data_IF_121012682128
#
_entry.id   IF_121012682128
#
_cell.length_a   1.000
_cell.length_b   1.000
_cell.length_c   1.000
_cell.angle_alpha   90.00
_cell.angle_beta   90.00
_cell.angle_gamma   90.00
#
_symmetry.space_group_name_H-M   'P 1'
#
loop_
_entity.id
_entity.type
_entity.pdbx_description
1 polymer ?
#
# COMPACT_ATOMS: atom_id res chain seq x y z
N UNK A 1 1.47 2.21 -10.59
CA UNK A 1 1.65 3.79 -10.50
C UNK A 1 2.97 3.58 -9.53
N UNK A 2 4.17 4.02 -10.26
CA UNK A 2 5.37 3.81 -9.10
C UNK A 2 5.67 4.39 -7.86
N UNK A 3 4.74 5.66 -7.92
CA UNK A 3 4.97 6.57 -6.80
C UNK A 3 4.17 5.86 -5.46
N UNK A 4 2.87 5.41 -6.14
CA UNK A 4 1.89 4.48 -4.88
C UNK A 4 3.44 3.11 -4.03
N UNK A 5 3.59 2.34 -5.13
CA UNK A 5 4.76 1.58 -4.84
C UNK A 5 5.28 1.87 -3.72
N UNK A 6 6.49 3.02 -4.25
CA UNK A 6 7.74 3.79 -3.71
C UNK A 6 7.06 4.47 -2.07
N UNK A 7 5.47 4.88 -2.43
CA UNK A 7 5.45 6.08 -0.90
C UNK A 7 5.13 4.36 -0.08
N UNK A 8 4.63 2.93 -0.60
CA UNK A 8 4.19 2.20 0.66
C UNK A 8 5.59 1.55 0.75
N UNK A 9 6.67 1.37 -0.12
CA UNK A 9 7.68 0.70 0.17
C UNK A 9 8.95 1.64 1.16
N UNK A 10 8.71 2.84 1.50
CA UNK A 10 8.73 3.76 2.50
C UNK A 10 8.22 3.00 3.78
N UNK A 11 7.06 3.11 3.78
CA UNK A 11 5.89 2.48 4.63
C UNK A 11 6.65 1.60 5.51
N UNK A 12 6.95 0.52 4.65
CA UNK A 12 7.76 -0.93 5.47
C UNK A 12 8.99 -0.65 5.80
N UNK A 13 9.57 0.10 5.34
CA UNK A 13 10.64 0.15 5.61
C UNK A 13 11.11 1.05 6.53
N UNK A 14 10.53 2.13 6.96
CA UNK A 14 10.27 3.18 8.06
C UNK A 14 10.00 2.25 9.13
N UNK A 15 8.95 1.81 9.37
CA UNK A 15 8.01 0.73 10.33
C UNK A 15 9.10 -0.37 10.95
N UNK A 16 9.62 -1.20 9.60
CA UNK A 16 11.07 -2.41 10.00
C UNK A 16 12.39 -1.60 10.70
N UNK A 17 12.47 -0.74 10.65
CA UNK A 17 13.83 0.20 11.05
C UNK A 17 12.83 0.75 12.38
N UNK A 18 11.88 0.99 12.70
CA UNK A 18 11.29 0.93 14.09
C UNK A 18 11.27 0.32 15.22
N UNK A 19 11.35 0.40 16.56
CA UNK A 19 11.57 -0.50 17.35
C UNK A 19 9.58 -0.72 17.43
N UNK A 20 8.80 0.16 17.17
CA UNK A 20 7.56 -0.30 17.45
C UNK A 20 7.43 -1.75 16.78
N UNK A 21 8.19 -2.36 15.62
CA UNK A 21 8.03 -3.62 14.92
C UNK A 21 8.17 -4.76 15.86
N UNK A 22 8.49 -4.90 16.94
CA UNK A 22 8.76 -5.89 17.63
C UNK A 22 7.79 -6.20 18.36
N UNK A 23 6.82 -5.21 18.43
CA UNK A 23 4.98 -5.61 19.24
C UNK A 23 4.24 -5.31 18.46
N UNK A 24 4.21 -4.88 17.21
CA UNK A 24 3.02 -4.18 16.19
C UNK A 24 2.82 -5.80 15.40
N UNK A 25 1.41 -5.89 14.51
CA UNK A 25 1.17 -6.88 14.28
C UNK A 25 1.52 -6.33 12.95
N UNK A 26 2.89 -6.86 12.09
CA UNK A 26 3.43 -6.11 10.89
C UNK A 26 2.98 -6.51 10.00
N UNK A 27 2.57 -8.62 10.18
CA UNK A 27 1.74 -9.40 8.87
C UNK A 27 0.68 -8.61 8.60
N UNK A 28 -0.17 -7.88 9.84
CA UNK A 28 -1.33 -7.37 9.45
C UNK A 28 -1.23 -6.63 8.73
N UNK A 29 -0.28 -5.31 8.89
CA UNK A 29 -0.16 -3.90 8.58
C UNK A 29 0.29 -4.23 6.53
N UNK A 30 1.07 -4.96 6.98
CA UNK A 30 1.29 -5.55 5.34
C UNK A 30 0.50 -5.60 4.41
N UNK A 31 -0.40 -6.55 4.70
CA UNK A 31 -1.67 -7.09 4.35
C UNK A 31 -2.22 -5.83 3.69
N UNK A 32 -2.65 -4.85 5.28
CA UNK A 32 -3.51 -3.75 4.55
C UNK A 32 -2.82 -2.85 3.47
N UNK A 33 -1.69 -2.68 3.39
CA UNK A 33 -0.86 -2.15 2.81
C UNK A 33 -0.90 -2.80 1.33
N UNK A 34 -0.81 -3.77 1.22
CA UNK A 34 -0.96 -4.75 -0.39
C UNK A 34 -2.40 -4.06 -0.38
N UNK A 35 -3.42 -4.65 0.24
CA UNK A 35 -4.52 -3.78 -0.21
C UNK A 35 -4.72 -2.52 -0.97
N UNK A 36 -4.03 -1.85 -0.52
CA UNK A 36 -4.14 -0.70 -0.46
C UNK A 36 -3.61 -0.42 -1.80
N UNK A 37 -2.25 -0.60 -2.32
CA UNK A 37 -1.92 -0.73 -3.52
C UNK A 37 -2.24 -1.65 -4.52
N UNK A 38 -3.20 -2.65 -4.03
CA UNK A 38 -3.84 -3.40 -4.93
C UNK A 38 -5.41 -2.41 -5.58
N UNK A 39 -5.54 -1.28 -5.41
CA UNK A 39 -6.77 -0.13 -5.99
C UNK A 39 -6.30 0.42 -7.09
N UNK A 40 -4.80 0.29 -6.79
CA UNK A 40 -4.16 1.46 -7.61
C UNK A 40 -3.30 1.19 -9.23
N UNK A 41 -4.24 0.14 -9.85
CA UNK A 41 -3.06 -1.00 -10.82
C UNK A 41 -1.83 -0.71 -10.73
N UNK A 42 -1.22 -1.32 -9.59
CA UNK A 42 0.19 -0.69 -8.36
C UNK A 42 0.26 -2.34 -8.91
N UNK A 43 1.75 -2.72 -9.07
CA UNK A 43 2.06 -4.02 -8.35
C UNK A 43 2.78 -3.36 -7.32
N UNK A 44 2.67 -4.26 -6.10
CA UNK A 44 3.02 -4.24 -5.08
C UNK A 44 4.49 -4.63 -5.02
N UNK A 45 5.59 -3.88 -4.86
CA UNK A 45 7.13 -3.99 -5.89
C UNK A 45 7.57 -5.30 -4.49
N UNK A 46 7.01 -6.28 -4.45
CA UNK A 46 7.56 -7.01 -3.10
C UNK A 46 8.90 -7.59 -3.07
N UNK A 47 9.45 -7.53 -4.21
CA UNK A 47 11.17 -7.93 -4.21
C UNK A 47 12.06 -6.40 -4.11
N UNK A 48 11.03 -5.02 -3.98
CA UNK A 48 12.36 -4.30 -3.09
C UNK A 48 12.01 -3.93 -1.35
N UNK A 49 11.51 -4.80 -1.05
CA UNK A 49 11.18 -4.71 0.37
C UNK A 49 11.09 -6.32 1.27
N UNK A 50 11.51 -7.42 0.15
CA UNK A 50 11.28 -8.45 -0.02
C UNK A 50 12.23 -8.64 1.82
N UNK A 51 12.93 -8.30 1.87
CA UNK A 51 13.92 -8.71 3.45
C UNK A 51 12.85 -8.45 4.15
N UNK A 52 12.01 -7.15 4.72
CA UNK A 52 10.86 -6.81 5.32
C UNK A 52 9.85 -8.03 5.48
N UNK A 53 9.53 -7.65 4.38
CA UNK A 53 8.48 -9.32 4.43
C UNK A 53 8.26 -10.78 4.73
N UNK A 54 10.00 -10.87 4.63
CA UNK A 54 9.85 -12.36 4.86
C UNK A 54 10.52 -12.38 6.90
N UNK A 55 11.16 -11.58 7.04
CA UNK A 55 11.51 -11.45 8.25
C UNK A 55 10.64 -11.14 9.16
N UNK A 56 9.12 -10.42 8.87
CA UNK A 56 7.54 -10.56 9.35
C UNK A 56 6.88 -11.17 9.07
N UNK A 57 7.11 -12.39 8.25
CA UNK A 57 6.68 -13.67 7.99
C UNK A 57 5.21 -13.23 7.18
N UNK A 58 5.03 -12.48 6.65
CA UNK A 58 3.95 -11.77 5.36
C UNK A 58 4.22 -12.32 4.55
N UNK A 59 5.67 -12.14 3.67
CA UNK A 59 6.02 -13.07 2.37
C UNK A 59 6.51 -14.30 3.17
N UNK A 60 6.11 -15.27 2.73
CA UNK A 60 7.06 -17.04 2.68
C UNK A 60 7.53 -17.03 1.43
N UNK A 61 8.69 -17.65 1.20
CA UNK A 61 9.33 -18.15 0.35
C UNK A 61 10.05 -19.64 0.19
N UNK A 62 9.36 -20.45 -0.40
CA UNK A 62 9.44 -22.15 -0.46
C UNK A 62 10.26 -22.52 -1.83
N UNK A 63 10.84 -23.29 -1.69
CA UNK A 63 11.26 -24.56 -2.62
C UNK A 63 10.03 -24.94 -3.45
N UNK A 64 10.47 -24.56 -4.93
CA UNK A 64 9.36 -25.17 -5.63
C UNK A 64 8.78 -26.96 -5.48
N UNK A 65 9.63 -27.23 -4.76
CA UNK A 65 9.37 -29.12 -4.39
C UNK A 65 8.54 -29.32 -3.03
N UNK A 66 8.08 -27.90 -2.76
CA UNK A 66 7.63 -27.72 -1.63
C UNK A 66 5.96 -26.76 -1.55
N UNK A 67 6.01 -27.27 -2.96
CA UNK A 67 4.34 -26.59 -3.49
C UNK A 67 3.65 -27.78 -3.43
N UNK A 68 2.08 -27.32 -2.78
CA UNK A 68 1.18 -28.46 -2.50
C UNK A 68 0.90 -29.45 -3.50
N UNK A 69 0.78 -28.45 -4.69
CA UNK A 69 1.12 -28.98 -6.61
C UNK A 69 1.51 -30.04 -6.84
N UNK A 70 2.88 -29.86 -6.37
CA UNK A 70 4.34 -30.20 -7.13
C UNK A 70 4.15 -31.58 -7.41
N UNK A 71 3.95 -32.72 -6.68
CA UNK A 71 4.17 -33.64 -7.50
C UNK A 71 3.33 -34.30 -8.72
N UNK A 72 2.10 -33.28 -8.71
CA UNK A 72 0.99 -33.40 -9.48
C UNK A 72 1.19 -32.87 -10.78
N UNK A 73 1.96 -31.88 -11.01
CA UNK A 73 2.54 -30.83 -12.10
C UNK A 73 3.99 -30.84 -12.24
N UNK A 74 4.80 -31.95 -11.97
CA UNK A 74 6.18 -31.53 -11.77
C UNK A 74 6.67 -31.12 -12.91
N UNK A 75 6.39 -31.23 -14.23
CA UNK A 75 7.34 -31.40 -15.44
C UNK A 75 7.19 -29.18 -15.25
N UNK A 76 6.09 -28.43 -14.99
CA UNK A 76 5.37 -27.50 -15.32
C UNK A 76 6.50 -26.80 -14.31
N UNK A 77 6.46 -27.56 -13.05
CA UNK A 77 7.77 -26.48 -11.58
C UNK A 77 9.18 -26.50 -12.15
N UNK A 78 9.20 -27.53 -11.77
CA UNK A 78 10.70 -28.42 -12.95
C UNK A 78 11.27 -27.17 -13.94
N UNK A 79 10.10 -27.03 -15.06
CA UNK A 79 10.39 -25.90 -15.99
C UNK A 79 10.63 -24.37 -15.84
N UNK A 80 9.97 -23.80 -14.70
CA UNK A 80 10.23 -22.41 -13.68
C UNK A 80 11.17 -22.00 -14.05
N UNK A 81 11.34 -21.04 -14.59
CA UNK A 81 13.02 -19.86 -14.75
C UNK A 81 12.70 -18.49 -14.64
N UNK A 82 14.12 -17.87 -14.09
CA UNK A 82 13.56 -16.36 -13.98
C UNK A 82 12.51 -16.33 -12.82
N UNK A 83 11.83 -14.94 -13.51
CA UNK A 83 10.71 -14.54 -12.86
C UNK A 83 9.29 -15.22 -13.17
N UNK A 84 8.16 -15.44 -12.86
CA UNK A 84 7.10 -16.63 -13.66
C UNK A 84 6.05 -16.28 -12.50
N UNK A 85 4.30 -15.93 -12.75
CA UNK A 85 3.49 -16.05 -11.83
C UNK A 85 2.87 -17.38 -12.17
N UNK A 86 2.43 -17.65 -11.04
CA UNK A 86 2.16 -18.95 -10.50
C UNK A 86 0.86 -18.92 -10.62
N UNK A 87 -0.41 -19.99 -11.62
CA UNK A 87 -1.57 -20.01 -11.86
C UNK A 87 -1.78 -20.69 -11.03
N UNK A 88 -3.13 -20.82 -10.27
CA UNK A 88 -3.95 -21.78 -9.62
C UNK A 88 -4.01 -22.85 -10.00
N UNK A 89 -4.07 -22.86 -11.77
CA UNK A 89 -4.20 -24.25 -12.27
C UNK A 89 -2.98 -24.22 -13.87
N UNK A 90 -1.72 -24.56 -13.10
CA UNK A 90 -0.78 -24.40 -14.26
C UNK A 90 -1.04 -24.97 -15.51
N UNK A 91 -1.96 -26.04 -15.54
CA UNK A 91 -2.17 -26.57 -16.81
C UNK A 91 -3.27 -25.82 -17.36
N UNK A 92 -3.97 -24.75 -17.43
CA UNK A 92 -4.81 -24.23 -17.54
C UNK A 92 -4.28 -22.60 -18.44
N UNK A 93 -5.15 -22.04 -19.51
CA UNK A 93 -4.44 -20.46 -19.56
C UNK A 93 -4.93 -19.85 -18.03
N UNK A 94 -4.26 -18.65 -18.35
CA UNK A 94 -4.54 -17.45 -17.24
C UNK A 94 -6.13 -16.94 -17.64
N UNK A 95 -6.97 -16.61 -16.92
CA UNK A 95 -8.08 -16.49 -16.53
C UNK A 95 -8.33 -15.47 -15.18
N UNK A 96 -8.76 -14.23 -15.27
CA UNK A 96 -8.99 -13.75 -14.15
C UNK A 96 -10.09 -14.18 -13.06
N UNK A 97 -11.04 -14.44 -13.55
CA UNK A 97 -12.16 -15.14 -12.91
C UNK A 97 -11.97 -16.95 -11.77
N UNK A 98 -11.57 -17.76 -13.33
CA UNK A 98 -11.35 -19.22 -13.22
C UNK A 98 -9.70 -19.69 -12.88
N UNK A 99 -8.27 -19.11 -13.17
CA UNK A 99 -7.19 -19.66 -12.87
C UNK A 99 -6.53 -18.16 -13.23
N UNK A 100 -6.44 -17.76 -12.22
CA UNK A 100 -5.86 -16.51 -11.90
C UNK A 100 -3.96 -16.79 -11.15
N UNK A 101 -3.29 -15.77 -10.69
CA UNK A 101 -2.15 -16.03 -10.08
C UNK A 101 -2.35 -16.08 -8.83
N UNK A 102 -1.84 -17.39 -8.15
CA UNK A 102 -1.67 -17.55 -6.63
C UNK A 102 -0.30 -17.23 -6.01
N UNK A 103 0.51 -17.16 -6.65
CA UNK A 103 2.29 -16.53 -6.40
C UNK A 103 2.90 -16.56 -7.44
N UNK A 104 4.11 -16.43 -6.89
CA UNK A 104 5.21 -16.04 -7.74
C UNK A 104 6.58 -17.19 -7.35
N UNK A 105 7.20 -17.52 -8.62
CA UNK A 105 8.27 -17.98 -8.94
C UNK A 105 9.27 -16.89 -9.39
N UNK A 106 10.34 -16.85 -8.57
CA UNK A 106 11.32 -15.78 -8.81
C UNK A 106 12.81 -17.08 -8.03
N UNK A 107 13.78 -16.74 -9.23
CA UNK A 107 15.01 -17.33 -9.00
C UNK A 107 16.10 -15.50 -9.53
N UNK A 108 16.65 -14.80 -8.36
CA UNK A 108 16.42 -13.39 -8.48
C UNK A 108 17.80 -13.16 -9.73
N UNK A 109 18.75 -13.80 -9.02
CA UNK A 109 20.03 -13.73 -10.18
C UNK A 109 19.70 -14.11 -11.36
N UNK A 110 18.85 -14.93 -11.83
CA UNK A 110 18.46 -15.08 -13.61
C UNK A 110 17.26 -13.98 -14.28
N UNK A 111 16.79 -13.90 -13.33
CA UNK A 111 15.52 -12.38 -13.41
C UNK A 111 16.57 -11.68 -14.08
N UNK A 112 17.24 -10.99 -12.95
CA UNK A 112 17.74 -9.81 -12.86
C UNK A 112 19.29 -9.60 -12.89
N UNK A 113 20.19 -10.57 -12.68
CA UNK A 113 21.37 -10.25 -12.46
C UNK A 113 21.75 -9.30 -11.16
N UNK A 114 22.74 -9.26 -10.76
CA UNK A 114 23.47 -8.98 -9.51
C UNK A 114 23.38 -7.37 -9.04
N UNK A 115 22.36 -6.21 -10.11
CA UNK A 115 22.29 -5.25 -9.65
C UNK A 115 21.03 -4.59 -8.78
N UNK A 116 20.22 -6.10 -8.70
CA UNK A 116 18.87 -6.00 -8.12
C UNK A 116 18.64 -6.53 -6.89
N UNK A 117 19.97 -6.74 -6.27
CA UNK A 117 20.16 -8.15 -5.62
C UNK A 117 20.38 -7.17 -3.54
N UNK A 118 20.43 -6.39 -3.68
CA UNK A 118 20.43 -5.47 -2.34
C UNK A 118 19.69 -5.77 -1.35
N UNK A 119 18.41 -5.69 -1.86
CA UNK A 119 16.96 -5.80 -1.40
C UNK A 119 16.58 -7.22 -1.09
N UNK A 120 17.32 -7.99 -1.54
CA UNK A 120 16.80 -9.66 -1.76
C UNK A 120 17.94 -10.41 -0.64
N UNK A 121 17.39 -11.24 0.25
CA UNK A 121 17.90 -11.97 1.59
C UNK A 121 19.03 -13.00 0.96
N UNK A 122 20.55 -12.87 1.58
CA UNK A 122 21.80 -13.80 1.01
C UNK A 122 21.16 -14.92 0.09
N UNK A 123 20.68 -15.37 1.38
CA UNK A 123 20.16 -16.67 0.98
C UNK A 123 18.83 -16.64 -0.12
N UNK A 124 18.43 -16.10 -0.66
CA UNK A 124 17.55 -16.30 -1.75
C UNK A 124 18.05 -15.82 -2.83
N UNK A 125 19.03 -14.86 -2.68
CA UNK A 125 19.63 -14.30 -4.51
C UNK A 125 20.10 -14.67 -5.23
N UNK A 126 20.44 -16.33 -5.03
CA UNK A 126 20.73 -17.20 -6.33
C UNK A 126 19.88 -18.40 -5.85
N UNK A 127 19.07 -18.64 -5.89
CA UNK A 127 17.67 -19.85 -5.98
C UNK A 127 16.73 -19.80 -6.21
N UNK A 128 16.16 -20.38 -7.21
CA UNK A 128 14.80 -20.15 -7.36
C UNK A 128 13.90 -20.88 -6.06
N UNK A 129 13.17 -19.59 -6.09
CA UNK A 129 11.84 -19.81 -5.26
C UNK A 129 10.52 -19.43 -5.33
N UNK A 130 9.55 -20.13 -4.76
CA UNK A 130 8.47 -19.68 -4.53
C UNK A 130 7.97 -18.69 -3.82
N UNK A 131 7.21 -17.41 -3.98
CA UNK A 131 6.39 -16.29 -2.87
C UNK A 131 5.38 -16.49 -3.08
N UNK A 132 4.76 -16.23 -1.75
CA UNK A 132 3.45 -16.07 -1.79
C UNK A 132 3.01 -14.78 -0.07
N UNK A 133 2.01 -14.52 -0.12
CA UNK A 133 1.68 -13.90 0.83
C UNK A 133 0.68 -14.67 1.96
N UNK A 134 0.68 -13.83 3.42
CA UNK A 134 -0.06 -14.60 4.38
C UNK A 134 -1.59 -13.89 4.07
N UNK A 135 -2.47 -14.63 3.93
CA UNK A 135 -3.84 -14.54 3.56
C UNK A 135 -3.98 -14.52 1.86
N UNK A 136 -2.83 -14.96 1.14
CA UNK A 136 -3.02 -15.47 -0.64
C UNK A 136 -4.07 -16.25 -0.45
N UNK A 137 -4.44 -16.92 -1.48
CA UNK A 137 -4.96 -18.65 -2.21
C UNK A 137 -3.83 -19.78 -1.95
N UNK A 138 -2.22 -19.43 -1.98
CA UNK A 138 -1.40 -20.34 -1.57
C UNK A 138 -1.01 -20.41 -0.42
N UNK A 139 -1.10 -19.50 0.49
CA UNK A 139 -1.07 -19.17 1.92
C UNK A 139 -1.94 -20.32 2.19
N UNK A 140 -3.59 -20.07 2.01
CA UNK A 140 -4.26 -21.14 2.88
C UNK A 140 -4.17 -22.12 2.17
N UNK A 141 -3.71 -22.78 0.79
CA UNK A 141 -3.66 -23.99 0.66
C UNK A 141 -2.46 -24.92 1.35
N UNK A 142 -1.16 -24.02 1.61
CA UNK A 142 -0.13 -24.13 2.69
C UNK A 142 -0.81 -24.54 3.49
N UNK A 143 -1.45 -23.85 4.49
CA UNK A 143 -2.17 -24.16 5.71
C UNK A 143 -2.89 -25.19 5.58
N UNK A 144 -3.87 -25.36 5.35
CA UNK A 144 -5.25 -26.64 4.80
C UNK A 144 -4.14 -28.37 4.89
N UNK A 145 -2.49 -27.88 4.07
CA UNK A 145 -2.03 -29.31 3.75
C UNK A 145 -0.85 -29.04 5.53
N UNK A 146 -1.24 -28.23 6.30
CA UNK A 146 -0.35 -28.48 7.64
C UNK A 146 0.97 -27.98 7.17
N UNK A 147 1.39 -27.34 6.20
CA UNK A 147 2.95 -26.89 6.35
C UNK A 147 3.03 -25.76 6.55
N UNK A 148 1.73 -24.73 6.60
CA UNK A 148 1.80 -23.55 7.95
C UNK A 148 0.65 -24.03 9.30
N UNK A 149 1.45 -23.24 10.34
CA UNK A 149 0.85 -23.81 11.53
C UNK A 149 1.08 -22.63 12.60
N UNK A 150 0.05 -22.81 13.24
CA UNK A 150 0.39 -22.04 14.63
C UNK A 150 -0.03 -20.21 14.47
N UNK A 151 1.03 -19.63 14.72
CA UNK A 151 0.79 -18.16 14.39
C UNK A 151 0.37 -17.75 12.56
N UNK A 152 1.44 -18.76 12.13
CA UNK A 152 1.39 -18.87 10.35
C UNK A 152 0.38 -19.13 9.78
N UNK A 153 -1.01 -19.89 10.51
CA UNK A 153 -1.97 -19.92 9.90
C UNK A 153 -2.94 -18.93 10.24
N UNK A 154 -2.64 -18.13 11.16
CA UNK A 154 -3.92 -17.47 11.31
C UNK A 154 -3.77 -16.25 10.52
N UNK A 155 -4.88 -16.00 9.86
CA UNK A 155 -5.21 -15.31 8.59
C UNK A 155 -4.75 -13.44 9.13
N UNK A 156 -4.57 -12.71 8.74
CA UNK A 156 -3.82 -11.30 8.98
C UNK A 156 -5.11 -10.35 8.97
N UNK A 157 -5.11 -9.58 9.66
CA UNK A 157 -6.49 -8.80 9.99
C UNK A 157 -5.82 -7.08 9.29
N UNK A 158 -7.62 -6.83 8.82
CA UNK A 158 -7.70 -5.60 8.06
C UNK A 158 -7.19 -4.26 9.14
N UNK A 159 -6.30 -3.54 8.97
CA UNK A 159 -5.93 -2.44 9.91
C UNK A 159 -6.34 -1.01 9.24
N UNK A 160 -7.43 -0.30 9.75
CA UNK A 160 -7.41 1.19 9.11
C UNK A 160 -6.25 2.31 8.11
N UNK A 161 -6.38 2.23 7.06
CA UNK A 161 -4.51 2.85 6.56
C UNK A 161 -4.34 4.03 7.00
N UNK A 162 -5.63 5.05 7.51
CA UNK A 162 -5.14 6.23 8.26
C UNK A 162 -4.48 5.98 9.58
N UNK A 163 -4.62 4.65 10.02
CA UNK A 163 -4.14 4.56 11.51
C UNK A 163 -2.33 4.22 11.35
N UNK A 164 -2.11 2.88 10.20
CA UNK A 164 -1.02 2.86 9.74
C UNK A 164 -0.15 3.93 9.56
N UNK A 165 -0.55 4.92 8.45
CA UNK A 165 0.10 6.22 8.10
C UNK A 165 0.00 6.54 9.31
N UNK A 166 -0.67 7.50 10.21
CA UNK A 166 -0.52 8.04 11.10
C UNK A 166 0.75 7.56 12.25
N UNK A 167 0.95 6.30 12.59
CA UNK A 167 1.81 5.82 13.32
C UNK A 167 3.34 5.80 12.56
N UNK A 168 3.19 4.99 10.93
CA UNK A 168 4.34 5.62 10.16
C UNK A 168 5.00 7.25 10.04
N UNK A 169 4.29 7.81 10.34
CA UNK A 169 4.86 9.27 9.52
C UNK A 169 5.41 9.91 10.89
N UNK A 170 5.14 9.24 12.43
CA UNK A 170 5.73 9.84 13.52
C UNK A 170 6.59 9.11 13.60
N UNK A 171 6.99 7.65 13.23
CA UNK A 171 8.20 7.21 12.94
C UNK A 171 9.35 7.92 12.27
N UNK A 172 8.51 7.87 10.94
CA UNK A 172 9.39 8.76 9.76
C UNK A 172 10.09 9.85 9.90
N UNK A 173 9.42 10.93 11.06
CA UNK A 173 9.62 12.06 11.77
C UNK A 173 11.10 11.76 12.82
N UNK A 174 11.13 11.30 13.32
CA UNK A 174 11.86 10.31 14.17
C UNK A 174 13.25 10.12 13.52
N UNK A 175 13.20 9.28 12.39
CA UNK A 175 13.79 8.64 11.38
C UNK A 175 14.49 10.07 10.31
N UNK A 176 14.09 11.25 10.88
CA UNK A 176 14.04 11.99 9.56
C UNK A 176 13.97 12.01 7.95
N UNK A 177 12.86 11.10 8.44
CA UNK A 177 12.49 10.75 6.66
C UNK A 177 11.31 11.95 6.45
N UNK A 178 11.60 13.03 6.04
CA UNK A 178 10.11 14.04 5.98
C UNK A 178 10.44 14.09 4.25
N UNK A 179 10.80 13.42 3.34
CA UNK A 179 10.20 13.22 2.16
C UNK A 179 8.68 11.96 2.01
N UNK A 180 9.07 11.09 2.92
CA UNK A 180 7.82 10.29 2.70
C UNK A 180 6.64 10.73 3.75
N UNK A 181 6.88 11.68 4.45
CA UNK A 181 6.12 12.71 5.09
C UNK A 181 5.38 13.38 4.02
N UNK A 182 6.16 13.96 3.17
CA UNK A 182 5.75 14.85 1.98
C UNK A 182 5.06 14.32 1.29
N UNK A 183 5.21 12.70 0.73
CA UNK A 183 4.36 11.92 -0.47
C UNK A 183 3.23 11.28 0.49
N UNK A 184 2.89 11.36 1.20
CA UNK A 184 1.30 10.49 2.17
C UNK A 184 0.57 12.00 2.39
N UNK A 185 1.16 13.34 2.50
CA UNK A 185 0.44 14.34 2.72
C UNK A 185 -1.38 14.12 1.77
N UNK A 186 -0.55 14.39 0.17
CA UNK A 186 -1.51 14.96 -0.99
C UNK A 186 -2.17 13.35 -0.72
N UNK A 187 -1.32 12.08 -1.01
CA UNK A 187 -2.17 10.45 -1.39
C UNK A 187 -2.56 10.22 0.15
N UNK A 188 -2.93 10.65 1.30
CA UNK A 188 -4.15 10.97 2.03
C UNK A 188 -5.11 11.20 2.20
N UNK A 189 -5.55 12.43 1.19
CA UNK A 189 -6.44 13.65 0.97
C UNK A 189 -7.19 12.55 -0.31
N UNK A 190 -6.29 12.40 -1.37
CA UNK A 190 -6.50 11.55 -2.52
C UNK A 190 -7.41 9.95 -2.16
N UNK A 191 -7.03 9.47 -1.11
CA UNK A 191 -7.57 8.19 -0.49
C UNK A 191 -8.46 8.66 0.45
N UNK A 192 -8.93 9.65 1.16
CA UNK A 192 -9.88 10.13 1.90
C UNK A 192 -11.18 10.02 0.63
N UNK A 193 -10.67 11.14 -0.37
CA UNK A 193 -12.04 11.13 -1.57
C UNK A 193 -12.33 9.90 -2.10
N UNK A 194 -11.61 9.55 -2.73
CA UNK A 194 -11.45 7.90 -3.67
C UNK A 194 -12.33 6.79 -2.36
N UNK A 195 -12.09 6.99 -1.03
CA UNK A 195 -13.25 6.13 -0.14
C UNK A 195 -14.65 6.60 0.06
N UNK A 196 -15.21 8.32 -0.25
CA UNK A 196 -16.25 8.86 -0.32
C UNK A 196 -16.79 8.50 -1.69
N UNK A 197 -15.79 8.33 -2.79
CA UNK A 197 -16.41 8.23 -3.96
C UNK A 197 -17.37 6.25 -3.92
N UNK A 198 -16.20 5.89 -3.47
CA UNK A 198 -16.33 4.07 -3.57
C UNK A 198 -17.72 3.99 -2.76
N UNK A 199 -18.15 4.49 -1.67
CA UNK A 199 -19.21 4.53 -1.00
C UNK A 199 -20.03 5.11 -1.52
N UNK A 200 -20.23 6.17 -1.88
CA UNK A 200 -21.26 6.92 -2.79
C UNK A 200 -21.55 6.33 -3.99
N UNK A 201 -20.29 5.28 -4.85
CA UNK A 201 -21.18 4.73 -6.54
C UNK A 201 -22.13 3.51 -5.48
N UNK A 202 -21.38 2.76 -4.30
CA UNK A 202 -22.27 1.13 -3.72
C UNK A 202 -23.77 1.90 -3.75
N UNK A 203 -23.64 3.05 -3.06
CA UNK A 203 -24.79 3.62 -2.61
C UNK A 203 -25.74 3.91 -3.67
N UNK A 204 -25.53 4.39 -4.48
CA UNK A 204 -26.69 4.90 -5.67
C UNK A 204 -26.96 3.62 -6.46
N UNK A 205 -26.16 2.26 -6.38
CA UNK A 205 -26.94 0.93 -6.24
C UNK A 205 -27.58 0.19 -5.62
N UNK A 206 -28.05 0.60 -4.42
CA UNK A 206 -28.81 0.29 -3.69
C UNK A 206 -30.48 1.17 -3.82
N UNK A 207 -31.19 0.50 -3.91
CA UNK A 207 -32.53 1.29 -4.22
C UNK A 207 -32.63 2.72 -3.32
N UNK A 208 -32.31 2.55 -1.99
CA UNK A 208 -32.77 3.61 -1.02
C UNK A 208 -32.14 4.82 -0.17
N UNK A 209 -31.13 4.78 -1.99
CA UNK A 209 -30.55 5.95 -2.27
C UNK A 209 -30.15 6.95 -0.89
N UNK A 210 -29.18 6.75 -0.79
CA UNK A 210 -27.58 7.13 0.42
C UNK A 210 -27.50 6.10 1.39
N UNK A 211 -26.15 5.64 1.90
CA UNK A 211 -25.16 5.11 3.34
C UNK A 211 -25.61 6.00 3.80
N UNK A 212 -26.35 5.94 4.96
CA UNK A 212 -26.76 6.22 6.43
C UNK A 212 -25.42 6.48 7.32
N UNK A 213 -24.78 5.43 6.48
CA UNK A 213 -23.59 5.49 7.62
C UNK A 213 -22.32 5.88 7.12
N UNK A 214 -22.27 6.50 6.53
CA UNK A 214 -21.37 7.57 4.82
C UNK A 214 -19.92 8.01 5.65
N UNK A 215 -18.67 7.89 4.90
CA UNK A 215 -18.02 8.43 5.31
C UNK A 215 -17.85 10.25 4.80
N UNK A 216 -18.18 10.48 5.67
CA UNK A 216 -17.75 12.51 5.42
C UNK A 216 -17.05 13.10 5.26
N UNK A 217 -16.97 14.46 4.83
CA UNK A 217 -15.68 15.02 5.06
C UNK A 217 -15.37 15.44 6.68
N UNK A 218 -16.73 15.80 7.15
CA UNK A 218 -16.30 15.99 8.65
C UNK A 218 -16.00 14.57 9.73
N UNK A 219 -16.39 13.45 9.24
CA UNK A 219 -16.06 12.66 9.81
C UNK A 219 -14.47 12.30 9.60
N UNK A 220 -14.06 12.13 8.41
CA UNK A 220 -12.40 12.71 7.94
C UNK A 220 -11.96 13.94 9.03
N UNK A 221 -12.37 15.03 8.70
CA UNK A 221 -11.65 15.72 9.66
C UNK A 221 -11.59 15.55 11.27
N UNK A 222 -12.92 15.05 11.72
CA UNK A 222 -12.70 14.44 12.94
C UNK A 222 -12.39 12.86 13.62
N UNK A 223 -11.64 12.71 12.41
CA UNK A 223 -10.72 11.47 12.46
C UNK A 223 -9.54 11.29 13.27
N UNK A 224 -9.34 11.42 14.18
CA UNK A 224 -7.59 11.41 15.17
C UNK A 224 -6.72 11.01 14.57
N UNK A 225 -6.39 10.45 13.50
CA UNK A 225 -5.54 9.49 12.64
C UNK A 225 -5.42 10.77 11.25
N UNK A 226 -6.28 11.38 10.72
CA UNK A 226 -5.82 12.67 9.89
C UNK A 226 -5.47 13.98 10.51
N UNK A 227 -5.97 14.00 12.05
CA UNK A 227 -5.66 15.12 12.81
C UNK A 227 -4.19 14.91 12.55
N UNK A 228 -3.51 14.04 13.30
CA UNK A 228 -2.33 13.41 14.02
C UNK A 228 -0.82 13.76 12.12
N UNK A 229 -1.66 12.73 11.37
CA UNK A 229 -1.13 13.38 10.11
C UNK A 229 -0.89 14.73 9.84
N UNK A 230 -1.70 15.75 9.82
CA UNK A 230 -2.19 17.27 9.39
C UNK A 230 -1.00 17.85 10.37
N UNK A 231 -1.18 17.49 11.56
CA UNK A 231 -0.38 18.52 12.87
C UNK A 231 1.18 17.76 12.57
N UNK A 232 1.17 16.81 12.23
CA UNK A 232 2.74 16.25 11.41
C UNK A 232 3.00 17.24 11.10
N UNK A 233 2.22 17.18 9.69
CA UNK A 233 2.92 17.73 8.37
C UNK A 233 3.17 19.23 8.68
N UNK A 234 2.28 19.93 9.25
CA UNK A 234 2.34 21.29 9.94
C UNK A 234 4.06 21.33 11.28
N UNK A 235 4.12 20.82 11.96
CA UNK A 235 5.41 20.77 12.81
C UNK A 235 6.54 20.61 11.51
N UNK A 236 6.35 19.51 10.59
CA UNK A 236 7.56 18.69 9.91
C UNK A 236 7.42 20.22 8.99
N UNK A 237 7.14 20.97 8.74
CA UNK A 237 6.54 21.40 7.22
C UNK A 237 6.99 20.84 6.08
N UNK A 238 6.80 19.83 5.78
CA UNK A 238 6.75 18.66 4.94
C UNK A 238 6.08 19.28 3.76
N UNK A 239 4.86 20.31 4.01
CA UNK A 239 4.49 20.55 2.84
C UNK A 239 5.01 21.71 2.09
N UNK A 240 6.56 22.04 2.29
CA UNK A 240 7.17 23.00 1.13
C UNK A 240 8.08 21.70 0.83
N UNK A 241 8.17 20.46 0.76
CA UNK A 241 9.08 19.60 0.26
C UNK A 241 8.83 19.65 -1.49
N UNK A 242 8.97 19.92 -2.03
CA UNK A 242 8.58 19.92 -3.91
C UNK A 242 8.73 18.25 -4.00
N UNK A 243 7.29 18.11 -3.86
CA UNK A 243 7.21 17.05 -4.66
C UNK A 243 5.94 16.92 -6.20
N UNK A 244 7.05 16.96 -7.17
CA UNK A 244 5.98 17.13 -8.27
C UNK A 244 5.42 15.81 -8.96
N UNK A 245 5.43 14.62 -8.47
CA UNK A 245 4.76 13.53 -9.15
C UNK A 245 3.74 13.21 -9.11
N UNK A 246 3.04 12.64 -9.87
CA UNK A 246 1.85 11.81 -9.84
C UNK A 246 0.60 12.62 -8.81
N UNK A 247 -0.11 11.24 -8.14
CA UNK A 247 -1.20 11.74 -7.22
C UNK A 247 0.03 12.54 -6.02
N UNK A 248 1.08 12.16 -5.85
CA UNK A 248 1.61 12.38 -4.70
C UNK A 248 2.16 14.03 -4.88
N UNK A 249 1.72 14.50 -5.99
CA UNK A 249 2.39 15.99 -5.84
C UNK A 249 1.45 17.14 -5.27
N UNK A 250 1.71 17.96 -4.67
CA UNK A 250 1.31 19.15 -3.61
C UNK A 250 0.07 19.83 -4.96
N UNK A 251 -0.77 20.39 -4.39
CA UNK A 251 -1.47 20.84 -5.43
C UNK A 251 -0.90 22.51 -5.25
N UNK A 252 -0.59 22.92 -6.81
CA UNK A 252 -0.26 24.12 -6.93
C UNK A 252 -1.44 25.57 -6.30
N UNK A 253 -0.66 27.26 -6.53
CA UNK A 253 -1.31 27.72 -6.06
C UNK A 253 -2.60 28.08 -6.89
N UNK A 254 -2.69 28.19 -7.94
CA UNK A 254 -3.53 28.61 -9.12
C UNK A 254 -4.83 27.58 -9.01
N UNK A 255 -4.31 26.50 -8.27
CA UNK A 255 -6.09 24.79 -8.26
C UNK A 255 -6.59 25.35 -7.03
N UNK A 256 -5.85 26.19 -6.10
CA UNK A 256 -6.86 26.72 -4.74
C UNK A 256 -7.75 27.68 -5.06
N UNK A 257 -6.93 28.33 -6.57
CA UNK A 257 -8.48 29.56 -6.89
C UNK A 257 -9.41 28.93 -7.73
N UNK A 258 -9.51 27.98 -8.00
CA UNK A 258 -10.65 26.95 -8.62
C UNK A 258 -11.64 26.40 -7.95
N UNK A 259 -10.67 26.29 -6.81
CA UNK A 259 -12.19 25.32 -5.51
C UNK A 259 -11.81 24.08 -5.48
N UNK A 260 -10.70 23.36 -6.15
CA UNK A 260 -11.16 22.22 -6.67
C UNK A 260 -12.03 21.61 -7.74
N UNK A 261 -12.33 22.73 -8.80
CA UNK A 261 -13.49 22.48 -10.01
C UNK A 261 -13.51 20.97 -10.44
N UNK A 262 -12.71 20.28 -10.11
CA UNK A 262 -12.47 18.74 -10.57
C UNK A 262 -13.62 17.86 -9.65
N UNK A 263 -14.10 18.54 -8.31
CA UNK A 263 -14.82 17.36 -7.49
C UNK A 263 -16.27 17.08 -7.89
N UNK A 264 -16.93 15.99 -8.68
CA UNK A 264 -18.52 15.75 -9.01
C UNK A 264 -19.13 16.51 -7.95
N UNK A 265 -20.28 17.12 -8.88
CA UNK A 265 -21.38 18.29 -7.48
C UNK A 265 -22.19 17.49 -6.33
N UNK A 266 -21.56 15.98 -6.29
CA UNK A 266 -22.23 15.07 -5.74
C UNK A 266 -21.08 14.69 -4.10
N UNK A 267 -19.81 15.20 -4.40
CA UNK A 267 -18.85 15.35 -3.45
C UNK A 267 -19.19 17.07 -2.71
N UNK A 268 -19.07 18.12 -3.84
CA UNK A 268 -18.75 19.38 -2.95
C UNK A 268 -19.96 19.29 -2.01
N UNK A 269 -21.43 19.24 -2.45
CA UNK A 269 -22.33 18.79 -1.66
C UNK A 269 -22.14 18.18 -0.12
N UNK A 270 -21.01 17.33 -0.36
CA UNK A 270 -20.79 16.18 0.81
C UNK A 270 -19.35 17.26 2.28
N UNK A 271 -19.18 18.31 1.62
CA UNK A 271 -18.29 19.12 1.77
C UNK A 271 -16.73 18.45 2.06
N UNK A 272 -16.23 18.23 0.88
CA UNK A 272 -14.81 17.61 0.23
C UNK A 272 -14.29 19.10 0.42
N UNK A 273 -14.73 20.03 -0.55
CA UNK A 273 -13.94 21.22 -0.77
C UNK A 273 -13.51 22.05 0.81
N UNK A 274 -14.29 21.62 1.66
CA UNK A 274 -13.95 22.12 3.08
C UNK A 274 -13.14 21.57 3.49
N UNK A 275 -13.08 19.96 3.08
CA UNK A 275 -12.02 19.29 3.92
C UNK A 275 -10.76 19.40 3.06
N UNK A 276 -10.57 19.76 1.90
CA UNK A 276 -9.16 19.80 1.13
C UNK A 276 -8.74 21.12 1.69
N UNK A 277 -9.88 22.50 1.76
CA UNK A 277 -9.71 23.76 2.61
C UNK A 277 -8.51 23.11 3.59
N UNK A 278 -9.94 22.71 4.54
CA UNK A 278 -8.59 22.70 5.79
C UNK A 278 -7.61 21.69 6.00
N UNK A 279 -7.21 21.10 4.71
CA UNK A 279 -6.25 20.15 4.87
C UNK A 279 -5.23 20.64 4.04
N UNK A 280 -5.15 21.74 2.99
CA UNK A 280 -4.23 22.20 2.94
C UNK A 280 -3.65 23.64 2.82
N UNK A 281 -4.59 23.86 4.15
CA UNK A 281 -3.93 25.32 4.83
C UNK A 281 -3.05 26.23 4.81
N UNK A 282 -1.84 24.54 5.83
CA UNK A 282 -0.45 25.21 5.94
C UNK A 282 0.20 25.43 4.68
N UNK A 283 -0.16 25.03 3.49
CA UNK A 283 0.60 25.05 2.26
C UNK A 283 -0.33 26.83 1.50
N UNK A 284 -1.47 26.67 1.51
CA UNK A 284 -2.30 28.00 1.23
C UNK A 284 -1.48 29.38 1.75
N UNK A 285 -1.46 28.92 3.11
CA UNK A 285 -0.41 29.46 4.15
C UNK A 285 1.19 30.13 3.21
N UNK A 286 1.27 29.46 3.28
CA UNK A 286 2.91 29.08 2.91
C UNK A 286 2.69 29.85 1.57
N UNK A 287 2.34 29.66 0.49
CA UNK A 287 2.26 30.82 -0.89
C UNK A 287 1.84 32.01 -0.70
N UNK A 288 0.72 32.62 0.34
CA UNK A 288 0.61 33.57 0.71
C UNK A 288 1.93 34.43 1.47
N UNK A 289 3.09 33.57 2.47
CA UNK A 289 3.57 34.28 3.02
C UNK A 289 4.93 34.33 2.08
N UNK A 290 5.12 33.71 0.93
CA UNK A 290 6.32 33.87 -0.16
C UNK A 290 6.01 34.90 -0.71
N UNK A 291 4.89 35.64 -1.30
CA UNK A 291 4.18 36.48 -1.80
C UNK A 291 4.19 37.60 -0.89
N UNK A 292 4.17 37.54 -0.21
CA UNK A 292 4.18 38.85 0.94
C UNK A 292 6.07 39.15 1.18
N UNK A 293 6.93 38.56 0.92
CA UNK A 293 8.19 38.57 1.01
C UNK A 293 8.87 38.60 -0.05
N UNK A 294 8.24 38.51 -1.79
CA UNK A 294 8.73 39.15 -3.12
C UNK A 294 8.56 40.52 -3.29
#
# INVERSE_FOLDING_TARGET
>A
MHEIEGAVDGVVLVLDESPLSATLDMRSIYDSLARFVGRWDASFQHFHVLASLVKHRYTYAFPVTEHPEYERHKAYFDGLRKQEFLLRHPDREWNWETNREVGIYCHPMEAWGGQYLDQIPDHLQNVGMIYFDAGSELWQMSVDVGKLTGKDAEPPREIPLEEIISMTLSEARKQNEKFLISIWYPLMAAYAILNAMDKAWQAGHMESGMPQDGYSAQAVMANPHFQAIRSLIIETRAYEYNNDYGLTRLPAEEEFQTGFEMLDDRLAEQGWGQFLDWWYEPLKNSYADKRNQA
#
